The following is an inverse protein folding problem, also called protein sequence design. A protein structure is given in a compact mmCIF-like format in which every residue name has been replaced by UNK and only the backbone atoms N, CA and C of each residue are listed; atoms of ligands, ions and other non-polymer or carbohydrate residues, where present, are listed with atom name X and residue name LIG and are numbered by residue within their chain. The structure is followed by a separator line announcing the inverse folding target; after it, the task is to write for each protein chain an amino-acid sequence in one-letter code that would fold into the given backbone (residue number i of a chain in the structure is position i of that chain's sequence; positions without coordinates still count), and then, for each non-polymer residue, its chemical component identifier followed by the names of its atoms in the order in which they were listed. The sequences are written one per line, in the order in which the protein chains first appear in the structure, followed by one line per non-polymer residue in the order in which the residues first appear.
data_IF_228523104803
#
_entry.id   IF_228523104803
#
_cell.length_a   1.000
_cell.length_b   1.000
_cell.length_c   1.000
_cell.angle_alpha   90.00
_cell.angle_beta   90.00
_cell.angle_gamma   90.00
#
_symmetry.space_group_name_H-M   'P 1'
#
loop_
_entity.id
_entity.type
_entity.pdbx_description
1 polymer ?
#
# COMPACT_ATOMS: atom_id res chain seq x y z
N UNK A 1 -1.26 10.22 -1.22
CA UNK A 1 -0.52 9.21 -1.80
C UNK A 1 1.07 9.92 -1.14
N UNK A 2 2.06 8.95 -0.77
CA UNK A 2 3.07 9.17 0.35
C UNK A 2 4.33 8.66 -0.31
N UNK A 3 5.61 9.14 -0.24
CA UNK A 3 6.98 8.32 -1.10
C UNK A 3 7.28 7.59 0.49
N UNK A 4 7.75 6.50 0.43
CA UNK A 4 8.56 5.99 1.01
C UNK A 4 9.54 4.86 0.47
N UNK A 5 10.77 4.49 0.88
CA UNK A 5 12.19 3.78 0.82
C UNK A 5 12.29 2.63 1.95
N UNK A 6 12.25 1.56 1.49
CA UNK A 6 12.69 0.17 1.58
C UNK A 6 13.82 0.07 2.53
N UNK A 7 13.98 -1.22 3.23
CA UNK A 7 15.50 -1.57 3.74
C UNK A 7 16.60 -1.47 2.54
N UNK A 8 16.11 -1.85 1.14
CA UNK A 8 16.97 -2.18 -0.29
C UNK A 8 17.24 -0.73 -0.74
N UNK A 9 17.07 0.33 0.11
CA UNK A 9 16.69 1.79 -1.10
C UNK A 9 15.89 1.50 -2.07
N UNK A 10 14.85 0.81 -2.52
CA UNK A 10 14.08 1.43 -3.31
C UNK A 10 12.60 2.15 -3.06
N UNK A 11 12.56 3.00 -3.77
CA UNK A 11 11.13 4.09 -3.64
C UNK A 11 10.41 3.29 -4.00
N UNK A 12 9.20 3.38 -3.48
CA UNK A 12 7.43 2.91 -3.42
C UNK A 12 6.88 3.96 -3.06
N UNK A 13 5.82 4.80 -4.23
CA UNK A 13 4.43 4.78 -3.52
C UNK A 13 3.29 4.59 -2.87
N UNK A 14 3.11 4.72 -1.35
CA UNK A 14 2.02 4.13 -1.03
C UNK A 14 0.88 4.65 -1.48
N UNK A 15 -0.26 3.81 -1.93
CA UNK A 15 -1.32 4.35 -2.55
C UNK A 15 -2.52 4.19 -1.40
N UNK A 16 -3.88 4.29 -2.07
CA UNK A 16 -5.22 3.73 -1.10
C UNK A 16 -6.06 3.50 -3.07
N UNK A 17 -5.88 1.89 -2.86
CA UNK A 17 -6.54 1.38 -4.20
C UNK A 17 -8.15 1.01 -4.00
N UNK A 18 -8.78 1.46 -4.72
CA UNK A 18 -10.17 1.06 -4.56
C UNK A 18 -10.23 0.06 -4.48
N UNK A 19 -11.49 -0.35 -3.47
CA UNK A 19 -12.00 -1.95 -3.31
C UNK A 19 -13.15 -1.99 -3.03
N UNK A 20 -13.77 -3.42 -3.34
CA UNK A 20 -15.30 -4.07 -3.20
C UNK A 20 -15.20 -4.25 -1.77
N UNK A 21 -15.61 -4.40 -0.62
CA UNK A 21 -15.58 -4.83 0.65
C UNK A 21 -16.66 -5.83 0.42
N UNK A 22 -17.22 -6.53 1.66
CA UNK A 22 -17.94 -7.44 1.79
C UNK A 22 -19.64 -6.57 1.85
N UNK A 23 -20.75 -7.39 1.11
CA UNK A 23 -21.73 -6.89 0.77
C UNK A 23 -21.72 -5.08 0.56
N UNK A 24 -20.61 -5.25 -0.94
CA UNK A 24 -21.45 -4.55 -2.23
C UNK A 24 -20.19 -2.93 -1.58
N UNK A 25 -20.04 -2.63 -0.03
CA UNK A 25 -19.43 -1.50 0.30
C UNK A 25 -18.17 -1.10 -0.53
N UNK A 26 -18.12 0.38 -1.05
CA UNK A 26 -16.71 0.73 -1.41
C UNK A 26 -16.16 0.68 -0.13
N UNK A 27 -14.62 0.19 -0.46
CA UNK A 27 -13.77 0.84 0.33
C UNK A 27 -12.33 0.77 -0.09
N UNK A 28 -11.23 0.83 0.58
CA UNK A 28 -10.24 1.12 -0.04
C UNK A 28 -9.16 0.31 0.51
N UNK A 29 -8.31 -0.38 -0.51
CA UNK A 29 -7.07 -0.90 0.17
C UNK A 29 -5.73 -0.67 0.13
N UNK A 30 -4.85 -0.51 1.07
CA UNK A 30 -3.71 -0.01 1.04
C UNK A 30 -2.36 -0.87 0.20
N UNK A 31 -2.00 -0.07 -0.22
CA UNK A 31 -0.85 -0.80 -1.90
C UNK A 31 -0.04 0.31 -1.54
N UNK A 32 0.95 -0.84 -2.71
CA UNK A 32 2.06 -0.06 -2.76
C UNK A 32 3.14 -0.38 -4.49
N UNK A 33 3.23 1.03 -4.85
CA UNK A 33 3.54 1.02 -6.42
C UNK A 33 4.90 1.47 -6.43
N UNK A 34 6.05 0.86 -7.31
CA UNK A 34 7.33 0.76 -7.47
C UNK A 34 7.55 2.60 -8.00
N UNK A 35 8.22 3.01 -7.29
CA UNK A 35 8.16 4.40 -8.26
C UNK A 35 8.69 4.45 -9.34
N UNK A 36 10.42 3.79 -9.36
CA UNK A 36 11.24 3.61 -10.76
C UNK A 36 10.73 2.38 -11.59
N UNK A 37 9.51 1.86 -11.83
CA UNK A 37 9.26 1.01 -12.74
C UNK A 37 7.40 1.71 -13.06
N UNK A 38 8.10 2.64 -14.88
CA UNK A 38 6.55 2.98 -15.18
C UNK A 38 5.46 1.81 -15.26
N UNK A 39 4.50 2.47 -15.09
CA UNK A 39 2.94 1.33 -15.37
C UNK A 39 3.05 0.12 -13.87
N UNK A 40 4.07 -0.05 -12.76
CA UNK A 40 3.98 -0.79 -11.97
C UNK A 40 2.25 -0.86 -11.52
N UNK A 41 1.78 -1.93 -11.24
CA UNK A 41 0.43 -2.21 -10.56
C UNK A 41 1.30 -2.38 -9.07
N UNK A 42 -0.16 -1.97 -7.81
CA UNK A 42 0.07 -1.89 -7.03
C UNK A 42 0.20 -3.58 -6.12
N UNK A 43 1.56 -3.55 -5.37
CA UNK A 43 1.37 -4.66 -4.28
C UNK A 43 0.28 -4.37 -3.37
N UNK A 44 -0.69 -5.02 -3.41
CA UNK A 44 -1.89 -4.76 -1.94
C UNK A 44 -1.51 -5.55 -1.39
N UNK A 45 -1.77 -4.74 -0.04
CA UNK A 45 -1.76 -5.23 1.52
C UNK A 45 -3.07 -6.28 1.90
N UNK A 46 -3.18 -6.67 2.98
CA UNK A 46 -4.46 -7.22 3.75
C UNK A 46 -4.97 -5.99 4.51
N UNK A 47 -4.39 -4.88 4.35
CA UNK A 47 -5.53 -3.67 5.28
C UNK A 47 -6.53 -2.89 3.89
N UNK A 48 -7.32 -2.96 4.78
CA UNK A 48 -8.78 -2.65 4.12
C UNK A 48 -8.96 -1.26 4.89
N UNK A 49 -9.42 -0.62 4.37
CA UNK A 49 -10.53 0.77 4.88
C UNK A 49 -11.76 0.88 4.17
N UNK A 50 -13.00 1.54 4.95
CA UNK A 50 -14.14 1.43 4.54
C UNK A 50 -14.84 2.69 3.96
N UNK A 51 -13.88 3.59 3.37
CA UNK A 51 -13.60 4.15 3.00
C UNK A 51 -12.25 4.54 1.96
N UNK A 52 -12.24 5.71 1.11
CA UNK A 52 -10.91 5.77 0.57
C UNK A 52 -9.98 7.24 1.23
N UNK A 53 -10.90 7.65 1.64
CA UNK A 53 -10.58 8.88 2.45
C UNK A 53 -9.93 8.86 4.04
N UNK A 54 -10.39 7.40 4.43
CA UNK A 54 -9.98 6.46 5.71
C UNK A 54 -8.44 6.05 4.89
N UNK A 55 -8.25 5.54 3.78
CA UNK A 55 -7.18 4.82 3.46
C UNK A 55 -5.99 6.04 3.06
N UNK A 56 -6.34 7.44 2.69
CA UNK A 56 -5.45 8.13 2.94
C UNK A 56 -5.12 9.07 3.67
N UNK A 57 -6.29 9.00 5.07
CA UNK A 57 -5.62 9.42 6.11
C UNK A 57 -4.99 8.54 7.07
N UNK A 58 -4.93 7.39 6.45
CA UNK A 58 -4.13 6.63 7.08
C UNK A 58 -2.62 6.63 6.66
N UNK A 59 -2.65 6.56 5.30
CA UNK A 59 -1.35 7.10 4.64
C UNK A 59 -0.42 8.27 5.20
N UNK A 60 -1.23 9.14 5.32
CA UNK A 60 -0.19 10.15 5.87
C UNK A 60 -0.19 10.62 7.38
N UNK A 61 -0.95 9.29 8.70
CA UNK A 61 -0.60 9.54 9.73
C UNK A 61 0.05 8.25 10.38
N UNK A 62 0.40 7.15 9.39
CA UNK A 62 1.17 6.05 9.49
C UNK A 62 2.52 6.72 9.76
N UNK A 63 3.23 5.75 10.56
CA UNK A 63 4.92 6.04 11.08
C UNK A 63 5.48 5.48 9.52
N UNK A 64 6.53 5.85 8.95
CA UNK A 64 7.35 5.43 8.22
C UNK A 64 7.80 3.94 8.29
N UNK A 65 7.99 3.46 9.37
CA UNK A 65 8.38 2.37 9.96
C UNK A 65 7.09 1.23 9.55
N UNK A 66 5.82 1.58 9.66
CA UNK A 66 4.94 0.53 10.23
C UNK A 66 4.85 0.84 8.76
N UNK A 67 5.23 1.60 7.43
CA UNK A 67 4.85 1.87 6.34
C UNK A 67 5.75 0.86 5.83
N UNK A 68 6.91 0.65 6.24
CA UNK A 68 7.94 -0.20 5.60
C UNK A 68 7.54 -1.72 5.88
N UNK A 69 6.91 -1.97 7.19
CA UNK A 69 6.76 -3.52 7.87
C UNK A 69 5.66 -3.53 6.65
N UNK A 70 4.83 -2.84 6.61
CA UNK A 70 3.36 -3.50 5.86
C UNK A 70 4.02 -3.74 4.74
N UNK A 71 5.21 -2.91 3.96
CA UNK A 71 5.65 -3.50 2.54
C UNK A 71 6.40 -4.48 2.29
N UNK A 72 6.87 -4.72 3.00
CA UNK A 72 7.54 -6.16 3.35
C UNK A 72 6.76 -7.03 3.58
N UNK A 73 5.70 -7.13 4.47
CA UNK A 73 4.48 -8.28 4.65
C UNK A 73 3.94 -8.21 2.97
N UNK A 74 3.61 -7.39 1.94
CA UNK A 74 3.16 -7.37 0.90
C UNK A 74 4.13 -7.72 -0.28
N UNK A 75 5.10 -7.46 0.10
CA UNK A 75 5.99 -8.43 -1.17
C UNK A 75 6.17 -9.90 -0.94
N UNK A 76 6.48 -10.02 0.46
CA UNK A 76 6.16 -11.84 0.92
C UNK A 76 4.83 -12.37 0.10
N UNK A 77 3.30 -11.91 0.69
CA UNK A 77 2.17 -12.16 0.05
C UNK A 77 2.16 -12.56 -1.19
N UNK A 78 2.79 -11.17 -1.78
CA UNK A 78 2.85 -11.54 -3.95
C UNK A 78 3.87 -12.25 -4.01
N UNK A 79 4.77 -13.48 -3.03
CA UNK A 79 5.42 -14.05 -4.05
C UNK A 79 7.08 -13.30 -4.93
N UNK A 80 6.90 -12.01 -4.20
CA UNK A 80 7.92 -11.19 -4.88
C UNK A 80 8.96 -11.54 -3.63
N UNK A 81 9.59 -12.50 -3.73
CA UNK A 81 10.71 -12.60 -2.33
C UNK A 81 12.09 -11.66 -2.34
N UNK A 82 12.26 -10.75 -1.50
CA UNK A 82 13.26 -9.99 -1.04
C UNK A 82 14.51 -10.19 -1.98
#
# INVERSE_FOLDING_TARGET
MRAITDEDGKSWQVVAVESTGAHLKRGTTLGFVAADVPGAEPILTSVTFNSVEAGEFAITTMSEKELRRRLAWAKTEAGRVV
#
